data_IF_233058864909
#
_entry.id   IF_233058864909
#
_cell.length_a   1.000
_cell.length_b   1.000
_cell.length_c   1.000
_cell.angle_alpha   90.00
_cell.angle_beta   90.00
_cell.angle_gamma   90.00
#
_symmetry.space_group_name_H-M   'P 1'
#
loop_
_entity.id
_entity.type
_entity.pdbx_description
1 polymer ?
#
# COMPACT_ATOMS: atom_id res chain seq x y z
N UNK A 1 9.29 9.90 29.30
CA UNK A 1 9.23 11.01 27.77
C UNK A 1 8.45 9.87 27.10
N UNK A 2 7.22 11.11 26.49
CA UNK A 2 6.24 10.92 25.72
C UNK A 2 7.42 10.48 23.77
N UNK A 3 7.14 9.46 23.17
CA UNK A 3 7.74 9.02 21.92
C UNK A 3 6.71 9.70 21.42
N UNK A 4 6.44 10.28 20.39
CA UNK A 4 5.31 10.08 19.21
C UNK A 4 6.13 9.73 18.02
N UNK A 5 5.34 9.20 16.66
CA UNK A 5 5.84 8.61 15.70
C UNK A 5 6.40 9.73 14.88
N UNK A 6 6.90 10.28 14.20
CA UNK A 6 7.09 11.45 13.59
C UNK A 6 6.72 11.04 11.67
N UNK A 7 6.87 12.01 10.96
CA UNK A 7 6.54 12.04 9.55
C UNK A 7 7.66 10.93 9.00
N UNK A 8 8.69 11.03 9.58
CA UNK A 8 10.30 10.77 8.78
C UNK A 8 9.84 8.86 9.24
N UNK A 9 9.81 8.84 10.23
CA UNK A 9 9.60 7.54 10.89
C UNK A 9 8.05 6.59 10.16
N UNK A 10 7.55 6.98 10.40
CA UNK A 10 6.19 6.38 8.84
C UNK A 10 6.37 6.05 7.60
N UNK A 11 7.17 7.44 7.06
CA UNK A 11 7.47 7.51 5.39
C UNK A 11 8.49 6.09 5.19
N UNK A 12 9.68 6.25 6.41
CA UNK A 12 10.45 5.15 6.20
C UNK A 12 10.08 3.74 6.68
N UNK A 13 8.74 3.63 7.44
CA UNK A 13 8.15 2.60 7.54
C UNK A 13 7.50 1.83 6.74
N UNK A 14 6.78 2.60 5.87
CA UNK A 14 5.91 2.86 4.54
C UNK A 14 6.93 2.33 2.91
N UNK A 15 7.84 2.80 3.32
CA UNK A 15 9.13 2.40 1.91
C UNK A 15 9.31 0.72 2.66
N UNK A 16 9.61 0.60 3.86
CA UNK A 16 10.49 -0.76 3.99
C UNK A 16 9.11 -1.90 3.83
N UNK A 17 7.99 -1.26 4.54
CA UNK A 17 6.66 -2.69 3.63
C UNK A 17 6.76 -2.67 2.40
N UNK A 18 6.58 -1.80 1.19
CA UNK A 18 6.83 -1.93 -0.26
C UNK A 18 8.41 -2.65 -0.41
N UNK A 19 9.95 -2.08 -0.42
CA UNK A 19 10.86 -2.81 -0.62
C UNK A 19 11.15 -4.38 0.38
N UNK A 20 10.67 -4.22 1.10
CA UNK A 20 10.69 -5.79 1.79
C UNK A 20 9.88 -6.81 1.39
N UNK A 21 8.42 -6.09 0.62
CA UNK A 21 7.33 -7.19 -0.41
C UNK A 21 7.97 -7.68 -1.61
N UNK A 22 8.46 -6.40 -2.14
CA UNK A 22 9.16 -6.72 -3.19
C UNK A 22 10.74 -7.79 -3.17
N UNK A 23 11.31 -7.76 -2.03
CA UNK A 23 12.41 -8.30 -2.10
C UNK A 23 11.86 -9.81 -1.16
N UNK A 24 11.07 -10.17 -1.44
CA UNK A 24 10.31 -11.17 0.10
C UNK A 24 10.70 -11.45 0.84
N UNK A 25 11.25 -10.25 1.85
CA UNK A 25 11.54 -10.29 2.88
C UNK A 25 10.67 -10.58 3.91
N UNK A 26 10.15 -11.44 4.26
CA UNK A 26 8.65 -11.52 5.00
C UNK A 26 8.82 -11.11 6.67
N UNK A 27 10.51 -11.36 6.84
CA UNK A 27 10.55 -10.97 8.33
C UNK A 27 10.22 -9.33 8.61
N UNK A 28 11.51 -9.14 7.38
CA UNK A 28 11.26 -7.14 7.40
C UNK A 28 9.96 -6.47 7.41
N UNK A 29 9.11 -7.56 6.41
CA UNK A 29 7.46 -6.71 6.22
C UNK A 29 6.93 -7.00 6.96
N UNK A 30 7.08 -7.75 8.13
CA UNK A 30 6.17 -8.26 9.47
C UNK A 30 6.69 -7.52 10.57
N UNK A 31 7.88 -6.85 10.45
CA UNK A 31 8.15 -5.55 11.72
C UNK A 31 7.54 -4.65 11.06
N UNK A 32 7.34 -3.99 9.76
CA UNK A 32 6.56 -2.81 9.89
C UNK A 32 4.81 -3.23 10.01
N UNK A 33 4.38 -3.94 10.50
CA UNK A 33 3.19 -4.14 11.10
C UNK A 33 2.96 -4.14 12.67
N UNK A 34 1.61 -3.76 13.01
CA UNK A 34 1.22 -3.83 14.45
C UNK A 34 0.72 -5.22 14.48
N UNK A 35 0.53 -5.66 15.69
CA UNK A 35 -0.34 -7.36 15.93
C UNK A 35 -1.75 -7.10 15.48
N UNK A 36 -1.66 -5.88 15.78
CA UNK A 36 -3.91 -5.77 15.07
C UNK A 36 -3.96 -5.20 13.86
N UNK A 37 -2.63 -5.49 13.41
CA UNK A 37 -3.30 -4.47 11.74
C UNK A 37 -4.49 -4.70 11.06
N UNK A 38 -4.96 -4.34 10.49
CA UNK A 38 -6.60 -4.50 9.57
C UNK A 38 -6.05 -4.05 8.06
N UNK A 39 -5.82 -4.97 7.46
CA UNK A 39 -5.68 -4.67 5.52
C UNK A 39 -7.21 -4.77 4.77
N UNK A 40 -7.49 -4.00 4.29
CA UNK A 40 -8.70 -3.56 4.24
C UNK A 40 -8.66 -3.41 2.33
N UNK A 41 -9.30 -3.91 1.63
CA UNK A 41 -9.69 -3.86 0.03
C UNK A 41 -10.92 -3.45 -0.24
N UNK A 42 -11.38 -2.00 -0.12
CA UNK A 42 -12.68 -2.07 -0.25
C UNK A 42 -13.29 -1.93 -1.99
N UNK A 43 -12.60 -2.20 -2.72
CA UNK A 43 -12.88 -2.50 -4.30
C UNK A 43 -13.78 -3.83 -4.28
N UNK A 44 -13.26 -4.69 -3.23
CA UNK A 44 -13.57 -6.41 -3.65
C UNK A 44 -14.17 -6.54 -2.27
N UNK A 45 -14.37 -5.81 -1.14
CA UNK A 45 -15.00 -5.80 -0.17
C UNK A 45 -14.21 -7.06 0.70
N UNK A 46 -13.12 -6.91 1.14
CA UNK A 46 -12.31 -7.83 1.74
C UNK A 46 -11.75 -7.01 2.46
N UNK A 47 -11.29 -8.21 4.12
CA UNK A 47 -10.67 -7.60 4.57
C UNK A 47 -9.48 -8.40 5.71
N UNK A 48 -8.57 -8.61 5.63
CA UNK A 48 -7.70 -9.41 6.63
C UNK A 48 -7.46 -8.40 7.82
N UNK A 49 -7.55 -9.59 9.25
CA UNK A 49 -7.45 -9.05 9.93
C UNK A 49 -5.67 -9.70 10.75
N UNK A 50 -4.85 -9.15 11.09
CA UNK A 50 -4.05 -9.34 12.41
C UNK A 50 -2.81 -9.42 11.33
N UNK A 51 -1.39 -9.65 11.53
CA UNK A 51 0.05 -9.32 10.94
C UNK A 51 0.12 -10.91 10.63
N UNK A 52 -0.57 -11.73 11.04
CA UNK A 52 0.10 -13.24 10.33
C UNK A 52 -0.54 -13.11 9.09
N UNK A 53 -2.07 -12.76 9.28
CA UNK A 53 -2.86 -12.53 8.30
C UNK A 53 -2.70 -12.14 7.05
N UNK A 54 -1.86 -11.17 7.36
CA UNK A 54 -1.65 -10.24 6.01
C UNK A 54 -0.19 -10.39 5.83
N UNK A 55 1.09 -10.65 6.78
CA UNK A 55 2.34 -11.41 5.77
C UNK A 55 1.48 -12.57 4.76
N UNK A 56 0.82 -13.48 5.59
CA UNK A 56 0.20 -14.55 4.69
C UNK A 56 -0.28 -14.13 3.23
N UNK A 57 -1.29 -13.25 2.93
CA UNK A 57 -1.95 -12.49 2.00
C UNK A 57 -0.51 -12.67 1.24
N UNK A 58 0.12 -11.56 1.43
CA UNK A 58 1.44 -11.18 0.34
C UNK A 58 2.43 -12.15 -0.09
N UNK A 59 2.79 -12.86 0.80
CA UNK A 59 3.85 -13.98 0.36
C UNK A 59 2.76 -14.97 -0.39
N UNK A 60 1.54 -15.21 -0.08
CA UNK A 60 1.43 -16.12 -1.04
C UNK A 60 0.25 -15.72 -2.41
N UNK A 61 0.32 -14.40 -2.45
CA UNK A 61 -0.45 -13.65 -3.45
C UNK A 61 0.01 -14.01 -4.78
N UNK A 62 -0.27 -14.78 -5.85
CA UNK A 62 -0.42 -15.85 -7.15
C UNK A 62 0.56 -14.49 -7.95
N UNK A 63 1.13 -14.82 -9.07
CA UNK A 63 2.02 -14.30 -9.68
C UNK A 63 3.24 -13.83 -9.68
N UNK A 64 3.99 -13.69 -10.99
CA UNK A 64 5.93 -12.98 -10.89
C UNK A 64 4.94 -11.49 -10.54
N UNK A 65 4.72 -11.07 -9.46
CA UNK A 65 4.13 -9.42 -9.34
C UNK A 65 5.56 -8.66 -9.02
N UNK A 66 5.83 -7.54 -9.02
CA UNK A 66 6.90 -6.62 -8.70
C UNK A 66 6.26 -5.40 -8.25
N UNK A 67 6.85 -4.66 -7.49
CA UNK A 67 5.76 -2.88 -7.07
C UNK A 67 7.16 -2.69 -6.99
N UNK A 68 6.96 -0.86 -7.49
CA UNK A 68 7.76 -0.18 -7.32
C UNK A 68 7.08 1.35 -6.73
N UNK A 69 7.48 2.15 -5.61
CA UNK A 69 7.02 2.89 -5.17
C UNK A 69 7.22 4.37 -6.17
N UNK A 70 6.44 5.06 -6.96
CA UNK A 70 5.96 6.40 -7.18
C UNK A 70 6.21 7.65 -6.61
N UNK A 71 5.32 7.20 -5.57
CA UNK A 71 5.35 8.65 -4.42
C UNK A 71 4.64 8.53 -3.07
N UNK A 72 5.29 8.90 -1.95
CA UNK A 72 5.06 8.48 -1.17
C UNK A 72 4.62 10.25 -0.34
N UNK A 73 3.37 10.43 0.76
CA UNK A 73 3.51 11.38 1.67
C UNK A 73 2.98 10.67 2.71
N UNK A 74 3.42 11.32 3.64
CA UNK A 74 3.05 10.97 4.88
C UNK A 74 3.69 12.10 5.96
N UNK A 75 2.40 11.59 6.99
CA UNK A 75 2.62 12.78 8.36
C UNK A 75 2.82 11.64 9.48
N UNK A 76 2.65 12.42 10.73
CA UNK A 76 3.05 11.34 11.97
C UNK A 76 2.57 10.43 12.02
N UNK A 77 1.29 10.01 11.53
CA UNK A 77 0.08 9.08 12.18
C UNK A 77 -0.41 8.61 10.68
N UNK A 78 -0.70 9.16 9.56
CA UNK A 78 -0.88 8.45 8.06
C UNK A 78 0.13 8.54 6.59
N UNK A 79 -0.62 7.82 5.95
CA UNK A 79 0.91 7.88 4.79
C UNK A 79 0.11 7.21 3.33
N UNK A 80 0.59 7.98 2.06
CA UNK A 80 -0.71 7.55 1.18
C UNK A 80 0.93 7.10 0.38
N UNK A 81 0.75 6.02 -0.58
CA UNK A 81 1.76 5.48 -1.27
C UNK A 81 0.89 5.73 -2.61
N UNK A 82 1.63 5.50 -3.87
CA UNK A 82 1.61 5.52 -5.23
C UNK A 82 2.11 4.85 -5.90
N UNK A 83 2.12 3.56 -6.09
CA UNK A 83 2.80 2.16 -6.83
C UNK A 83 2.55 1.78 -8.04
N UNK A 84 3.59 1.28 -8.71
CA UNK A 84 3.25 0.79 -9.66
C UNK A 84 3.67 -0.62 -9.90
N UNK A 85 2.59 -1.38 -10.24
CA UNK A 85 3.08 -3.04 -9.93
C UNK A 85 3.13 -3.64 -11.37
N UNK A 86 3.07 -4.30 -11.52
CA UNK A 86 3.88 -5.41 -12.33
C UNK A 86 3.45 -6.94 -12.34
N UNK A 87 2.56 -7.58 -13.12
CA UNK A 87 2.28 -9.33 -12.61
C UNK A 87 2.91 -9.91 -14.21
N UNK A 88 3.75 -10.53 -14.44
CA UNK A 88 4.36 -10.92 -15.90
C UNK A 88 4.00 -9.39 -16.74
N UNK A 89 3.35 -9.99 -17.48
CA UNK A 89 3.21 -8.39 -18.86
C UNK A 89 1.95 -7.65 -18.28
N UNK A 90 1.28 -7.81 -17.50
CA UNK A 90 0.27 -6.49 -17.14
C UNK A 90 0.99 -5.52 -15.83
N UNK A 91 0.65 -4.34 -16.32
CA UNK A 91 0.89 -3.29 -15.36
C UNK A 91 -0.59 -2.30 -14.91
N UNK A 92 -0.02 -2.05 -13.62
CA UNK A 92 -1.20 -1.29 -12.75
C UNK A 92 -0.68 -0.32 -11.35
N UNK A 93 -1.63 0.16 -11.68
CA UNK A 93 -1.24 1.53 -10.09
C UNK A 93 -2.09 1.12 -9.08
N UNK A 94 -1.56 1.07 -7.72
CA UNK A 94 -2.46 1.25 -6.57
C UNK A 94 -2.40 2.45 -5.76
N UNK A 95 -3.21 3.05 -4.96
CA UNK A 95 -3.04 3.72 -4.48
C UNK A 95 -3.59 3.20 -2.64
N UNK A 96 -2.23 3.21 -1.99
CA UNK A 96 -2.59 2.85 -0.69
C UNK A 96 -2.34 3.80 0.50
N UNK A 97 -3.40 3.72 1.11
CA UNK A 97 -3.32 4.60 2.71
C UNK A 97 -2.96 3.85 3.40
N UNK A 98 -2.00 4.13 4.64
CA UNK A 98 -1.66 3.52 5.95
C UNK A 98 -1.73 4.46 7.00
N UNK A 99 -2.10 3.81 7.89
CA UNK A 99 -2.16 4.63 9.17
C UNK A 99 -1.15 3.93 10.32
N UNK A 100 -0.41 4.64 10.93
CA UNK A 100 0.45 4.08 12.08
C UNK A 100 0.33 4.51 13.77
N UNK A 101 0.54 3.91 14.40
CA UNK A 101 0.82 3.97 16.15
C UNK A 101 2.68 4.51 16.19
N UNK A 102 2.16 4.82 17.23
CA UNK A 102 3.14 5.99 18.09
C UNK A 102 4.53 5.01 18.05
N UNK A 103 4.80 4.03 18.24
CA UNK A 103 5.83 2.95 17.53
C UNK A 103 6.25 3.07 16.19
N UNK A 104 5.94 3.70 15.30
CA UNK A 104 5.77 3.79 13.95
C UNK A 104 5.34 2.51 13.26
N UNK A 105 4.41 1.45 13.76
CA UNK A 105 4.43 0.52 13.29
C UNK A 105 2.78 0.83 12.31
N UNK A 106 2.63 0.10 11.47
CA UNK A 106 1.08 0.32 10.34
C UNK A 106 0.42 -0.46 11.11
N UNK A 107 -1.27 0.06 11.63
CA UNK A 107 -2.33 -0.17 11.53
C UNK A 107 -3.17 -0.91 11.06
N UNK A 108 -3.18 0.42 10.22
CA UNK A 108 -4.09 -0.15 8.72
C UNK A 108 -3.30 0.23 7.27
N UNK A 109 -3.94 -0.60 6.39
CA UNK A 109 -3.55 -0.60 5.20
C UNK A 109 -5.07 -0.69 3.93
N UNK A 110 -5.37 0.33 3.50
CA UNK A 110 -6.61 0.39 2.60
C UNK A 110 -5.82 0.46 1.57
N UNK A 111 -6.01 -0.52 0.38
CA UNK A 111 -5.55 -0.46 -1.10
C UNK A 111 -6.56 -0.23 -2.05
N UNK A 112 -6.78 0.48 -2.96
CA UNK A 112 -7.55 0.82 -3.68
C UNK A 112 -6.73 0.41 -5.81
N UNK A 113 -6.59 0.00 -6.15
CA UNK A 113 -6.52 -0.74 -7.34
C UNK A 113 -7.29 0.09 -8.56
N UNK A 114 -7.08 1.62 -8.91
CA UNK A 114 -8.16 2.06 -9.70
C UNK A 114 -8.02 1.23 -11.34
N UNK A 115 -8.67 1.14 -12.63
CA UNK A 115 -8.69 0.35 -13.85
C UNK A 115 -8.35 1.51 -14.91
N UNK A 116 -7.76 1.76 -15.60
CA UNK A 116 -8.52 2.49 -16.96
C UNK A 116 -9.59 2.20 -17.14
N UNK A 117 -11.01 3.24 -17.85
CA UNK A 117 -11.58 3.34 -18.49
C UNK A 117 -12.13 4.18 -19.62
N UNK A 118 -12.96 3.88 -19.96
CA UNK A 118 -13.18 5.02 -21.41
C UNK A 118 -14.31 6.21 -20.70
N UNK A 119 -13.96 7.39 -20.90
CA UNK A 119 -14.72 8.64 -20.05
C UNK A 119 -15.92 8.57 -21.04
N UNK A 120 -17.01 9.02 -20.39
CA UNK A 120 -17.96 9.48 -20.65
C UNK A 120 -18.18 10.22 -21.63
N UNK A 121 -19.67 9.53 -22.31
CA UNK A 121 -19.79 10.44 -23.39
C UNK A 121 -19.95 11.93 -23.18
N UNK A 122 -19.60 13.36 -24.48
CA UNK A 122 -19.70 14.77 -23.65
C UNK A 122 -18.66 15.83 -23.50
N UNK A 123 -17.97 15.70 -22.76
CA UNK A 123 -16.80 16.08 -22.75
C UNK A 123 -15.38 16.29 -23.34
N UNK A 124 -15.58 15.81 -25.19
CA UNK A 124 -14.47 15.53 -25.65
C UNK A 124 -13.64 17.06 -26.04
N UNK A 125 -14.24 17.73 -26.04
CA UNK A 125 -13.84 19.17 -26.48
C UNK A 125 -13.68 20.25 -25.27
N UNK A 126 -13.47 19.44 -24.25
CA UNK A 126 -12.72 19.98 -23.20
C UNK A 126 -11.40 19.32 -22.41
N UNK A 127 -10.95 18.21 -23.21
CA UNK A 127 -9.65 17.53 -22.64
C UNK A 127 -9.12 17.06 -24.01
N UNK A 128 -7.88 16.57 -23.63
CA UNK A 128 -6.61 16.07 -24.58
C UNK A 128 -6.79 14.69 -23.96
N UNK A 129 -6.66 13.63 -25.01
CA UNK A 129 -6.63 12.22 -24.88
C UNK A 129 -5.34 11.89 -25.15
N UNK A 130 -4.52 10.91 -24.24
CA UNK A 130 -3.25 10.28 -24.25
C UNK A 130 -3.45 8.71 -23.91
#
# INVERSE_FOLDING_TARGET
MNRSTSATELHTTVETYWSSAEARDWTGFAATLAEDVVYDLPQTREKIRGKEACVRFNREYPGDWHVRIQRIVADSNQAVTWIHVTVGLEEMYAVTFFTGDEEGRITTVTDFWPEAYEPPPGREHLVERY
#
